data_IF_705266551079
#
_entry.id   IF_705266551079
#
_cell.length_a   1.000
_cell.length_b   1.000
_cell.length_c   1.000
_cell.angle_alpha   90.00
_cell.angle_beta   90.00
_cell.angle_gamma   90.00
#
_symmetry.space_group_name_H-M   'P 1'
#
loop_
_entity.id
_entity.type
_entity.pdbx_description
1 polymer ?
#
# COMPACT_ATOMS: atom_id res chain seq x y z
N UNK A 1 -18.74 3.56 0.17
CA UNK A 1 -19.12 4.25 1.72
C UNK A 1 -19.06 5.17 2.03
N UNK A 2 -20.38 6.10 2.52
CA UNK A 2 -19.42 7.45 3.01
C UNK A 2 -18.75 7.63 3.78
N UNK A 3 -17.67 8.68 3.52
CA UNK A 3 -16.51 8.94 4.37
C UNK A 3 -16.67 9.00 5.83
N UNK A 4 -17.97 10.19 6.36
CA UNK A 4 -18.39 9.96 7.15
C UNK A 4 -18.53 9.11 8.59
N UNK A 5 -18.98 8.31 7.84
CA UNK A 5 -19.35 6.88 8.62
C UNK A 5 -17.93 5.72 8.40
N UNK A 6 -16.77 6.25 8.31
CA UNK A 6 -15.21 5.36 8.14
C UNK A 6 -15.24 5.64 9.99
N UNK A 7 -14.49 4.32 10.27
CA UNK A 7 -13.67 4.52 11.69
C UNK A 7 -12.93 5.28 12.12
N UNK A 8 -12.76 6.04 10.92
CA UNK A 8 -11.32 7.18 10.84
C UNK A 8 -11.92 8.83 11.42
N UNK A 9 -12.97 9.11 10.66
CA UNK A 9 -13.80 10.10 10.86
C UNK A 9 -14.35 9.94 13.01
N UNK A 10 -14.88 8.52 12.90
CA UNK A 10 -15.49 8.24 14.12
C UNK A 10 -14.26 8.50 14.98
N UNK A 11 -13.37 8.12 14.98
CA UNK A 11 -12.39 8.07 16.41
C UNK A 11 -11.88 9.75 16.49
N UNK A 12 -11.87 10.70 15.28
CA UNK A 12 -11.42 12.08 15.31
C UNK A 12 -12.87 12.94 16.05
N UNK A 13 -13.92 12.62 16.08
CA UNK A 13 -15.03 13.03 16.87
C UNK A 13 -15.11 12.54 18.34
N UNK A 14 -14.98 11.34 18.41
CA UNK A 14 -14.66 11.20 19.84
C UNK A 14 -13.51 11.59 20.46
N UNK A 15 -12.23 11.46 20.05
CA UNK A 15 -11.25 12.01 20.64
C UNK A 15 -11.61 14.13 20.66
N UNK A 16 -12.03 14.34 19.86
CA UNK A 16 -12.68 16.06 20.13
C UNK A 16 -13.57 16.42 21.15
N UNK A 17 -14.21 15.38 21.47
CA UNK A 17 -15.45 15.51 22.30
C UNK A 17 -15.06 15.43 23.39
N UNK A 18 -14.34 13.89 23.85
CA UNK A 18 -13.66 14.03 24.87
C UNK A 18 -12.31 14.83 25.23
N UNK A 19 -11.64 15.68 24.60
CA UNK A 19 -10.34 16.86 24.84
C UNK A 19 -11.27 18.09 25.10
N UNK A 20 -12.49 18.32 24.46
CA UNK A 20 -13.27 19.48 24.15
C UNK A 20 -12.18 20.50 23.21
N UNK A 21 -11.96 19.78 22.26
CA UNK A 21 -11.32 20.01 20.74
C UNK A 21 -12.91 20.47 20.07
N UNK A 22 -12.94 21.78 19.79
CA UNK A 22 -13.90 22.45 18.29
C UNK A 22 -13.23 21.69 17.08
N UNK A 23 -13.94 20.59 16.43
CA UNK A 23 -14.02 20.17 15.38
C UNK A 23 -15.00 20.88 14.30
N UNK A 24 -14.66 21.12 12.81
CA UNK A 24 -15.27 21.80 11.92
C UNK A 24 -14.59 21.01 10.76
N UNK A 25 -15.84 20.36 9.99
CA UNK A 25 -15.33 19.37 8.79
C UNK A 25 -15.69 20.22 7.51
N UNK A 26 -14.83 19.87 6.39
CA UNK A 26 -14.80 20.64 5.11
C UNK A 26 -15.02 19.46 4.38
N UNK A 27 -15.37 19.50 3.28
CA UNK A 27 -15.52 18.22 2.09
C UNK A 27 -15.90 16.81 2.41
N UNK A 28 -17.07 16.73 2.87
CA UNK A 28 -17.32 15.51 3.26
C UNK A 28 -16.53 14.99 4.15
N UNK A 29 -16.19 15.48 5.51
CA UNK A 29 -15.04 14.77 6.22
C UNK A 29 -13.72 14.52 5.70
N UNK A 30 -13.12 14.81 4.55
CA UNK A 30 -11.94 14.67 3.97
C UNK A 30 -11.01 16.10 4.62
N UNK A 31 -11.90 17.27 5.16
CA UNK A 31 -10.79 18.20 6.11
C UNK A 31 -11.53 18.52 7.26
N UNK A 32 -10.31 18.33 8.31
CA UNK A 32 -11.11 18.96 9.41
C UNK A 32 -10.11 19.90 10.43
N UNK A 33 -10.87 21.54 10.91
CA UNK A 33 -10.29 22.03 11.39
C UNK A 33 -10.49 22.00 12.94
N UNK A 34 -9.37 21.77 13.80
CA UNK A 34 -9.15 21.66 15.32
C UNK A 34 -9.22 22.70 16.21
N UNK A 35 -9.70 23.16 16.93
CA UNK A 35 -9.38 24.45 17.50
C UNK A 35 -9.62 24.14 18.98
N UNK A 36 -8.38 24.76 20.14
CA UNK A 36 -8.38 24.59 21.26
C UNK A 36 -7.50 25.20 21.84
N UNK A 37 -8.66 26.39 22.96
CA UNK A 37 -7.55 27.77 23.15
C UNK A 37 -7.42 28.87 22.14
N UNK A 38 -6.05 29.06 22.26
CA UNK A 38 -5.25 29.81 20.77
C UNK A 38 -4.73 29.03 19.55
N UNK A 39 -4.73 27.71 20.18
CA UNK A 39 -4.39 26.92 19.10
C UNK A 39 -5.18 26.71 18.04
N UNK A 40 -4.91 26.45 16.87
CA UNK A 40 -5.03 25.89 15.48
C UNK A 40 -4.41 24.89 14.77
N UNK A 41 -5.14 24.21 14.24
CA UNK A 41 -4.81 22.57 13.18
C UNK A 41 -5.25 22.44 12.64
N UNK A 42 -4.79 21.95 11.22
CA UNK A 42 -5.81 20.96 10.41
C UNK A 42 -5.17 19.68 9.70
N UNK A 43 -6.41 18.89 9.84
CA UNK A 43 -6.44 17.40 9.24
C UNK A 43 -6.48 17.37 7.71
N UNK A 44 -5.59 17.04 6.97
CA UNK A 44 -6.12 17.13 5.41
C UNK A 44 -6.20 15.77 4.98
N UNK A 45 -7.05 14.23 4.65
CA UNK A 45 -7.33 12.88 4.33
C UNK A 45 -6.60 12.37 5.92
N UNK A 46 -5.23 11.97 5.64
CA UNK A 46 -4.85 11.45 6.28
C UNK A 46 -3.61 12.29 7.46
N UNK A 47 -3.09 13.35 6.73
CA UNK A 47 -2.42 13.70 7.12
C UNK A 47 -2.39 14.92 8.51
N UNK A 48 -1.85 14.78 9.41
CA UNK A 48 -2.06 15.82 10.80
C UNK A 48 -1.22 16.90 11.19
N UNK A 49 -0.63 17.19 10.15
CA UNK A 49 0.38 18.81 9.84
C UNK A 49 1.73 18.27 11.31
N UNK A 50 2.22 16.98 11.38
CA UNK A 50 3.00 16.78 12.42
C UNK A 50 4.46 16.81 11.68
N UNK A 51 4.32 16.21 10.54
CA UNK A 51 5.27 16.26 9.70
C UNK A 51 5.85 17.50 8.57
N UNK A 52 6.84 18.03 8.42
CA UNK A 52 7.26 18.95 7.07
C UNK A 52 6.80 18.40 6.02
N UNK A 53 6.40 19.10 4.50
CA UNK A 53 5.69 18.75 3.91
C UNK A 53 6.85 17.99 3.00
N UNK A 54 8.12 18.15 2.62
CA UNK A 54 9.18 17.87 1.99
C UNK A 54 9.68 16.19 2.33
N UNK A 55 9.55 16.27 3.75
CA UNK A 55 9.45 15.16 4.27
C UNK A 55 8.62 13.84 4.14
N UNK A 56 7.15 14.68 3.98
CA UNK A 56 5.74 13.68 3.99
C UNK A 56 6.23 12.82 2.39
N UNK A 57 6.70 13.82 1.50
CA UNK A 57 6.92 13.40 0.11
C UNK A 57 7.97 12.34 -0.51
N UNK A 58 9.15 12.88 0.50
CA UNK A 58 10.37 11.23 0.58
C UNK A 58 9.80 10.42 1.15
N UNK A 59 8.85 10.17 1.83
CA UNK A 59 8.53 8.83 2.09
C UNK A 59 7.23 8.47 1.14
N UNK A 60 6.71 9.29 0.46
CA UNK A 60 5.75 9.15 -0.29
C UNK A 60 6.12 8.34 -1.94
N UNK A 61 7.77 8.85 -1.89
CA UNK A 61 7.82 8.41 -3.08
C UNK A 61 9.15 6.96 -2.83
N UNK A 62 8.98 5.89 -3.29
CA UNK A 62 9.35 4.33 -2.66
C UNK A 62 10.48 4.36 -3.45
N UNK A 63 10.96 4.96 -4.30
CA UNK A 63 12.79 5.34 -4.73
C UNK A 63 13.50 6.33 -3.76
N UNK A 64 13.00 7.45 -3.66
CA UNK A 64 13.75 8.37 -2.46
C UNK A 64 13.56 7.36 -1.19
N UNK A 65 12.81 7.25 -0.66
CA UNK A 65 12.53 6.95 0.50
C UNK A 65 13.59 5.31 0.82
N UNK A 66 13.62 4.64 -0.59
CA UNK A 66 14.67 3.78 -0.33
C UNK A 66 16.31 4.36 -0.83
N UNK A 67 16.56 5.37 -1.27
CA UNK A 67 17.93 5.74 -1.03
C UNK A 67 18.14 6.57 0.07
N UNK A 68 17.22 7.28 0.75
CA UNK A 68 17.32 7.96 1.81
C UNK A 68 17.93 6.70 3.37
N UNK A 69 16.87 5.40 3.25
CA UNK A 69 17.02 4.56 4.06
C UNK A 69 18.54 4.10 3.92
N UNK A 70 19.23 3.78 2.13
CA UNK A 70 20.11 2.97 2.10
C UNK A 70 21.36 4.13 2.67
N UNK A 71 21.38 5.41 2.58
CA UNK A 71 22.28 6.69 3.02
C UNK A 71 22.62 6.40 4.64
N UNK A 72 21.32 6.21 5.10
CA UNK A 72 21.37 5.98 6.38
C UNK A 72 21.96 4.66 7.05
N UNK A 73 21.83 4.15 6.65
CA UNK A 73 22.68 2.73 7.02
C UNK A 73 21.20 1.29 7.29
N UNK A 74 19.95 2.13 7.23
CA UNK A 74 18.84 1.10 7.17
C UNK A 74 18.18 0.35 6.23
N UNK A 75 18.62 -1.18 6.86
CA UNK A 75 17.66 -1.96 5.55
C UNK A 75 16.68 -1.82 5.35
N UNK A 76 16.69 -1.74 3.61
CA UNK A 76 15.31 -1.78 2.72
C UNK A 76 16.05 -2.28 1.33
N UNK A 77 14.49 -2.70 1.42
CA UNK A 77 14.87 -3.36 -0.33
C UNK A 77 14.77 -1.84 -1.06
N UNK A 78 16.28 -1.90 -2.00
CA UNK A 78 16.10 -1.00 -2.93
C UNK A 78 15.28 -0.69 -4.09
N UNK A 79 14.96 -0.08 -4.50
CA UNK A 79 13.69 0.28 -5.34
C UNK A 79 14.56 1.59 -6.75
N UNK A 80 14.60 0.95 -8.00
CA UNK A 80 15.12 1.80 -8.80
C UNK A 80 13.81 2.93 -9.00
N UNK A 81 13.93 3.81 -9.71
CA UNK A 81 13.20 4.64 -10.22
C UNK A 81 13.47 4.87 -11.92
N UNK A 82 12.27 4.19 -12.88
CA UNK A 82 11.97 4.26 -14.62
C UNK A 82 10.88 5.80 -14.32
N UNK A 83 11.18 6.22 -15.21
CA UNK A 83 10.74 7.41 -15.72
C UNK A 83 9.37 6.96 -16.83
N UNK A 84 8.30 7.34 -16.59
CA UNK A 84 6.63 7.12 -18.13
C UNK A 84 7.95 7.80 -19.34
N UNK A 85 7.75 7.58 -20.47
CA UNK A 85 8.19 8.21 -21.86
C UNK A 85 7.50 9.72 -21.36
N UNK A 86 6.06 10.21 -21.52
CA UNK A 86 5.93 11.28 -21.12
C UNK A 86 7.17 12.37 -20.13
N UNK A 87 8.07 11.73 -19.44
CA UNK A 87 9.06 12.70 -18.77
C UNK A 87 9.96 12.73 -19.30
N UNK A 88 10.32 11.99 -20.55
CA UNK A 88 11.85 11.96 -20.62
C UNK A 88 12.73 13.22 -21.20
N UNK A 89 12.05 14.38 -20.94
CA UNK A 89 12.44 15.19 -20.91
C UNK A 89 13.36 15.86 -19.66
N UNK A 90 13.02 15.48 -18.46
CA UNK A 90 13.37 15.04 -17.36
C UNK A 90 14.90 13.81 -16.94
N UNK A 91 14.71 13.26 -17.83
CA UNK A 91 15.91 11.84 -17.91
C UNK A 91 16.60 12.21 -18.63
N UNK A 92 16.97 13.44 -19.54
CA UNK A 92 17.84 13.53 -20.64
C UNK A 92 17.42 12.69 -22.05
N UNK A 93 16.60 12.27 -22.22
CA UNK A 93 16.18 11.91 -23.52
C UNK A 93 16.35 10.32 -23.75
N UNK A 94 17.24 9.77 -22.96
CA UNK A 94 17.28 8.42 -22.58
C UNK A 94 16.08 7.54 -22.24
N UNK A 95 15.69 6.43 -23.29
CA UNK A 95 14.57 5.66 -23.18
C UNK A 95 15.55 4.58 -21.65
N UNK A 96 14.67 4.29 -20.86
CA UNK A 96 14.74 3.37 -20.04
C UNK A 96 14.87 2.07 -19.65
N UNK A 97 13.89 1.47 -21.06
CA UNK A 97 13.80 0.07 -21.73
C UNK A 97 15.20 -1.34 -21.67
N UNK A 98 15.76 -0.78 -22.12
CA UNK A 98 17.33 -1.56 -21.42
C UNK A 98 17.91 -1.59 -20.28
N UNK A 99 17.70 -0.43 -19.39
CA UNK A 99 17.85 -1.25 -17.96
C UNK A 99 16.79 -1.76 -17.47
N UNK A 100 15.63 -1.50 -17.42
CA UNK A 100 14.50 -2.62 -17.41
C UNK A 100 14.91 -4.09 -17.54
N UNK A 101 15.05 -3.96 -19.02
CA UNK A 101 15.13 -5.41 -19.32
C UNK A 101 16.24 -6.29 -18.78
N UNK A 102 17.26 -5.45 -17.81
CA UNK A 102 18.84 -5.45 -17.56
C UNK A 102 18.50 -6.02 -16.01
N UNK A 103 17.64 -5.25 -15.37
CA UNK A 103 17.15 -5.57 -14.07
C UNK A 103 16.23 -7.23 -14.24
N UNK A 104 15.49 -7.39 -15.31
CA UNK A 104 14.51 -8.51 -15.12
C UNK A 104 15.52 -9.34 -15.22
N UNK A 105 16.63 -9.27 -16.00
CA UNK A 105 17.63 -10.26 -16.20
C UNK A 105 17.77 -11.14 -15.23
N UNK A 106 18.63 -10.16 -13.92
CA UNK A 106 18.95 -10.54 -12.40
C UNK A 106 17.63 -11.33 -11.86
N UNK A 107 16.72 -11.85 -12.31
CA UNK A 107 15.55 -12.05 -11.91
C UNK A 107 14.12 -12.06 -11.92
N UNK A 108 13.29 -12.47 -10.60
CA UNK A 108 11.78 -11.87 -10.64
C UNK A 108 11.64 -10.94 -10.03
N UNK A 109 11.30 -9.58 -10.25
CA UNK A 109 10.72 -8.21 -10.34
C UNK A 109 9.63 -7.64 -9.72
N UNK A 110 9.46 -7.10 -8.96
CA UNK A 110 8.04 -5.88 -8.30
C UNK A 110 8.25 -4.67 -9.00
N UNK A 111 7.10 -4.45 -9.80
CA UNK A 111 6.91 -3.09 -10.26
C UNK A 111 5.73 -2.56 -9.97
N UNK A 112 5.88 -1.33 -9.54
CA UNK A 112 4.74 -0.62 -9.07
C UNK A 112 4.45 1.09 -9.39
N UNK A 113 3.64 1.41 -9.21
CA UNK A 113 3.26 3.05 -9.13
C UNK A 113 4.60 3.57 -8.26
N UNK A 114 5.29 4.52 -8.61
CA UNK A 114 6.31 4.80 -7.29
C UNK A 114 5.59 5.50 -6.26
N UNK A 115 4.63 6.35 -6.34
CA UNK A 115 3.75 7.25 -5.84
C UNK A 115 2.00 6.67 -4.78
N UNK A 116 1.96 5.74 -6.00
CA UNK A 116 0.76 4.89 -5.29
C UNK A 116 0.39 4.39 -4.25
N UNK A 117 -0.27 4.06 -3.34
CA UNK A 117 -1.27 3.44 -2.04
C UNK A 117 -2.18 2.10 -2.15
N UNK A 118 -1.91 1.63 -1.07
CA UNK A 118 -2.97 0.80 -0.70
C UNK A 118 -2.98 -0.99 -1.72
N UNK A 119 -1.63 -0.95 -2.65
CA UNK A 119 -1.35 -2.39 -3.71
C UNK A 119 -1.98 -2.27 -4.53
N UNK A 120 -2.28 -0.77 -5.43
CA UNK A 120 -2.88 -0.49 -6.45
C UNK A 120 -1.50 -0.87 -7.33
N UNK A 121 -1.79 -0.90 -8.57
CA UNK A 121 -0.64 -1.15 -9.49
C UNK A 121 0.38 -1.43 -9.23
N UNK A 122 0.83 -2.89 -8.54
CA UNK A 122 1.76 -3.50 -8.11
C UNK A 122 1.59 -5.20 -8.69
N UNK A 123 2.48 -5.25 -9.30
CA UNK A 123 3.06 -6.31 -10.60
C UNK A 123 3.79 -7.40 -10.38
N UNK A 124 3.85 -8.64 -10.03
CA UNK A 124 5.01 -9.18 -9.78
C UNK A 124 5.57 -9.87 -11.51
N UNK A 125 6.57 -9.60 -12.15
CA UNK A 125 7.16 -10.03 -13.28
C UNK A 125 8.57 -10.72 -13.15
N UNK A 126 8.20 -11.78 -14.12
CA UNK A 126 9.28 -12.42 -14.28
C UNK A 126 9.74 -12.77 -15.83
N UNK A 127 8.91 -12.03 -16.65
CA UNK A 127 8.81 -11.86 -18.47
C UNK A 127 9.27 -10.69 -19.00
N UNK A 128 9.48 -10.46 -20.13
CA UNK A 128 9.74 -9.54 -20.72
C UNK A 128 7.74 -8.97 -20.94
N UNK A 129 6.89 -9.69 -21.57
CA UNK A 129 5.79 -9.69 -21.74
C UNK A 129 4.63 -9.29 -20.27
N UNK A 130 5.09 -9.63 -19.18
CA UNK A 130 4.60 -8.84 -17.62
C UNK A 130 5.10 -7.34 -17.97
N UNK A 131 6.82 -7.95 -18.04
CA UNK A 131 6.84 -6.11 -17.68
C UNK A 131 6.63 -5.46 -18.54
N UNK A 132 6.06 -5.79 -19.90
CA UNK A 132 5.72 -4.73 -20.91
C UNK A 132 4.24 -4.13 -20.56
N UNK A 133 3.67 -5.05 -19.74
CA UNK A 133 1.80 -5.02 -19.44
C UNK A 133 2.21 -4.43 -18.28
N UNK A 134 3.13 -4.45 -17.51
CA UNK A 134 3.17 -3.77 -15.96
C UNK A 134 3.38 -2.17 -16.27
N UNK A 135 4.17 -2.21 -17.20
CA UNK A 135 4.77 -0.63 -17.64
C UNK A 135 3.44 -0.30 -18.17
N UNK A 136 2.77 -0.45 -18.90
CA UNK A 136 2.03 0.05 -20.11
C UNK A 136 0.75 0.52 -19.14
N UNK A 137 0.77 -0.41 -18.62
CA UNK A 137 -0.83 -0.29 -17.38
C UNK A 137 -0.17 1.08 -16.24
N UNK A 138 0.96 0.98 -15.50
CA UNK A 138 1.36 2.04 -14.57
C UNK A 138 1.76 3.10 -15.07
N UNK A 139 2.22 3.62 -16.05
CA UNK A 139 2.44 4.93 -17.02
C UNK A 139 1.13 5.51 -17.40
N UNK A 140 0.31 4.60 -17.72
CA UNK A 140 -1.66 5.32 -17.97
C UNK A 140 -1.60 6.10 -17.28
N UNK A 141 -1.22 6.19 -15.73
CA UNK A 141 -1.47 6.89 -14.41
C UNK A 141 -0.74 7.51 -13.65
N UNK A 142 0.05 7.08 -13.75
CA UNK A 142 1.61 7.42 -12.87
C UNK A 142 2.97 7.71 -13.71
N UNK A 143 4.10 8.93 -12.99
CA UNK A 143 4.87 9.43 -14.14
C UNK A 143 6.35 8.49 -13.94
N UNK A 144 6.40 7.55 -12.93
CA UNK A 144 7.87 6.71 -12.52
C UNK A 144 6.87 5.88 -11.99
N UNK A 145 7.77 4.21 -12.27
CA UNK A 145 7.60 3.12 -12.06
C UNK A 145 8.49 2.91 -10.79
N UNK A 146 8.62 2.57 -9.94
CA UNK A 146 9.23 2.06 -9.06
C UNK A 146 9.59 0.40 -9.20
N UNK A 147 11.05 0.27 -9.49
CA UNK A 147 11.19 -1.08 -9.70
C UNK A 147 12.47 -1.86 -8.72
N UNK A 148 11.74 -3.20 -7.56
CA UNK A 148 13.04 -3.78 -7.16
C UNK A 148 12.37 -5.47 -7.48
N UNK A 149 13.48 -5.75 -6.12
CA UNK A 149 13.61 -7.55 -6.53
C UNK A 149 12.62 -7.88 -5.90
N UNK A 150 12.00 -8.91 -6.44
CA UNK A 150 11.18 -9.97 -5.71
C UNK A 150 11.45 -10.53 -4.39
N UNK A 151 11.49 -9.88 -2.96
CA UNK A 151 11.74 -10.53 -1.98
C UNK A 151 10.65 -12.09 -1.36
N UNK A 152 11.22 -13.24 -0.88
CA UNK A 152 10.04 -13.74 -0.22
C UNK A 152 9.57 -13.09 1.18
N UNK A 153 8.56 -12.90 1.50
CA UNK A 153 8.53 -12.16 2.90
C UNK A 153 7.78 -13.22 4.07
N UNK A 154 8.42 -13.12 4.79
CA UNK A 154 8.14 -14.49 5.86
C UNK A 154 6.78 -13.65 6.82
N UNK A 155 7.28 -12.46 7.00
CA UNK A 155 5.79 -11.87 8.28
C UNK A 155 6.24 -10.24 7.75
N UNK A 156 5.03 -9.58 7.98
CA UNK A 156 5.42 -8.16 7.72
C UNK A 156 4.50 -7.65 8.96
N UNK A 157 5.19 -6.68 9.74
CA UNK A 157 5.06 -5.92 10.93
C UNK A 157 4.99 -4.27 10.30
N UNK A 158 3.86 -3.76 11.41
CA UNK A 158 3.32 -2.28 10.96
C UNK A 158 3.90 -1.68 12.31
N UNK A 159 4.98 -0.44 12.39
CA UNK A 159 4.95 0.24 13.72
C UNK A 159 4.21 1.86 13.55
N UNK A 160 3.85 2.18 14.04
CA UNK A 160 3.62 3.73 14.29
C UNK A 160 4.02 4.19 15.42
N UNK A 161 5.45 5.03 14.74
CA UNK A 161 5.96 5.90 16.04
C UNK A 161 5.96 7.37 15.68
N UNK A 162 5.52 7.97 17.31
CA UNK A 162 5.39 9.37 17.15
C UNK A 162 6.24 10.09 18.37
N UNK A 163 6.72 11.25 18.00
CA UNK A 163 7.89 11.80 18.60
C UNK A 163 9.28 10.80 19.07
N UNK A 164 9.47 10.07 18.51
CA UNK A 164 10.74 9.51 18.30
C UNK A 164 10.44 7.61 18.84
N UNK A 165 9.06 7.37 19.46
CA UNK A 165 8.64 6.00 20.46
C UNK A 165 7.63 5.42 19.57
N UNK A 166 8.03 3.90 19.76
CA UNK A 166 7.00 3.03 18.97
C UNK A 166 5.47 3.25 19.78
N UNK A 167 3.98 3.70 18.94
CA UNK A 167 3.58 3.79 20.06
C UNK A 167 2.62 2.41 19.88
N UNK A 168 2.84 1.83 18.50
CA UNK A 168 2.01 0.79 18.54
C UNK A 168 2.22 -0.85 17.17
N UNK A 169 2.62 -1.24 17.61
CA UNK A 169 3.43 -2.68 16.76
C UNK A 169 2.32 -3.60 16.49
N UNK A 170 2.24 -4.02 15.13
CA UNK A 170 1.32 -5.50 14.86
C UNK A 170 1.66 -5.97 13.65
N UNK A 171 1.59 -6.94 13.84
CA UNK A 171 1.53 -8.07 12.44
C UNK A 171 0.40 -8.06 11.56
N UNK A 172 0.80 -8.03 10.17
CA UNK A 172 -0.17 -8.36 9.29
C UNK A 172 -0.16 -9.81 9.12
N UNK A 173 -1.26 -10.64 9.44
CA UNK A 173 -1.32 -11.68 8.76
C UNK A 173 -2.58 -11.27 7.28
N UNK A 174 -1.46 -12.63 6.58
CA UNK A 174 -2.18 -12.98 5.54
C UNK A 174 -3.56 -13.76 5.94
N UNK A 175 -4.89 -13.38 4.97
CA UNK A 175 -6.02 -13.83 5.34
C UNK A 175 -5.86 -15.50 4.18
N UNK A 176 -6.28 -16.65 5.23
CA UNK A 176 -6.01 -17.31 4.52
C UNK A 176 -7.35 -18.88 5.22
N UNK A 177 -7.73 -19.95 3.99
CA UNK A 177 -8.57 -20.75 3.95
C UNK A 177 -7.43 -21.40 4.26
N UNK A 178 -8.19 -22.57 5.05
CA UNK A 178 -7.47 -24.31 5.30
C UNK A 178 -8.43 -25.02 4.04
N UNK A 179 -7.81 -25.74 3.74
CA UNK A 179 -8.88 -27.08 2.78
C UNK A 179 -9.17 -28.29 3.63
N UNK A 180 -10.22 -28.86 3.57
CA UNK A 180 -10.61 -29.66 4.20
C UNK A 180 -11.10 -30.88 3.59
N UNK A 181 -11.26 -30.74 2.23
CA UNK A 181 -10.89 -31.87 1.21
C UNK A 181 -12.90 -32.06 0.61
N UNK A 182 -12.97 -31.34 1.11
CA UNK A 182 -14.49 -32.04 0.53
C UNK A 182 -15.30 -30.26 0.46
N UNK A 183 -15.31 -29.04 1.29
CA UNK A 183 -15.97 -28.10 1.14
C UNK A 183 -15.53 -27.34 -0.12
N UNK A 184 -16.10 -26.00 -1.34
CA UNK A 184 -15.38 -25.62 -1.91
C UNK A 184 -14.70 -24.74 -1.61
N UNK A 185 -14.00 -23.59 -1.99
CA UNK A 185 -12.93 -22.35 -1.75
C UNK A 185 -14.28 -21.94 -1.54
N UNK A 186 -15.36 -21.08 -2.09
CA UNK A 186 -16.38 -20.42 -2.24
C UNK A 186 -17.24 -21.02 -0.83
N UNK A 187 -17.02 -21.95 -0.36
CA UNK A 187 -18.31 -22.46 0.76
C UNK A 187 -17.50 -21.92 1.76
N UNK A 188 -15.99 -22.35 2.10
CA UNK A 188 -14.88 -22.15 3.26
C UNK A 188 -15.20 -20.56 3.30
N UNK A 189 -15.19 -20.14 2.29
CA UNK A 189 -14.73 -18.33 2.53
C UNK A 189 -16.04 -17.67 2.69
N UNK A 190 -17.13 -18.30 2.48
CA UNK A 190 -18.27 -17.69 3.03
C UNK A 190 -18.69 -18.03 4.58
N UNK A 191 -18.32 -19.37 4.81
CA UNK A 191 -18.23 -19.73 6.60
C UNK A 191 -16.93 -18.61 7.27
N UNK A 192 -16.33 -18.44 6.86
CA UNK A 192 -15.15 -17.78 7.20
C UNK A 192 -14.97 -16.16 7.40
N UNK A 193 -15.99 -15.49 6.37
CA UNK A 193 -16.76 -14.30 6.76
C UNK A 193 -17.79 -14.23 7.55
N UNK A 194 -18.75 -15.40 8.08
CA UNK A 194 -20.05 -15.00 8.75
C UNK A 194 -19.39 -15.85 10.16
N UNK A 195 -18.00 -15.80 10.04
CA UNK A 195 -17.05 -16.36 11.44
C UNK A 195 -16.74 -15.11 11.99
N UNK A 196 -16.75 -14.27 10.73
CA UNK A 196 -15.84 -12.99 11.55
C UNK A 196 -13.88 -13.46 11.22
N UNK A 197 -13.56 -14.34 10.65
CA UNK A 197 -12.57 -14.71 10.27
C UNK A 197 -11.74 -14.21 9.23
N UNK A 198 -12.20 -13.68 8.16
CA UNK A 198 -11.50 -12.58 6.80
C UNK A 198 -13.06 -11.73 6.90
N UNK A 199 -12.36 -10.07 7.29
CA UNK A 199 -12.96 -9.15 6.72
C UNK A 199 -12.64 -8.30 5.66
N UNK A 200 -11.93 -8.98 4.88
CA UNK A 200 -10.97 -8.64 3.61
C UNK A 200 -10.52 -9.92 3.11
N UNK A 201 -11.07 -9.73 1.35
CA UNK A 201 -10.43 -10.68 0.76
C UNK A 201 -10.30 -10.73 -0.69
N UNK A 202 -9.03 -10.75 -1.39
CA UNK A 202 -9.34 -10.50 -2.90
C UNK A 202 -10.32 -12.14 -3.82
N UNK A 203 -11.27 -11.70 -3.71
CA UNK A 203 -12.45 -12.66 -4.73
C UNK A 203 -11.47 -12.92 -5.66
N UNK A 204 -11.28 -14.65 -5.53
CA UNK A 204 -10.57 -15.28 -6.30
C UNK A 204 -11.94 -15.25 -7.84
N UNK A 205 -11.35 -15.65 -8.80
CA UNK A 205 -11.88 -15.71 -10.42
C UNK A 205 -13.31 -16.54 -9.87
N UNK A 206 -14.30 -16.57 -10.72
CA UNK A 206 -15.11 -18.07 -10.38
C UNK A 206 -14.88 -19.16 -10.78
N UNK A 207 -14.07 -20.05 -11.17
CA UNK A 207 -12.97 -20.72 -11.52
C UNK A 207 -12.53 -21.63 -10.26
N UNK A 208 -11.54 -20.18 -9.83
CA UNK A 208 -11.54 -20.88 -8.14
C UNK A 208 -12.21 -21.22 -7.31
N UNK A 209 -13.62 -20.57 -7.39
CA UNK A 209 -14.55 -20.45 -6.28
C UNK A 209 -14.87 -22.06 -5.87
N UNK A 210 -15.02 -22.38 -7.16
CA UNK A 210 -15.57 -24.11 -7.34
C UNK A 210 -14.26 -24.96 -6.93
N UNK A 211 -13.31 -24.59 -6.97
CA UNK A 211 -12.43 -25.82 -6.39
C UNK A 211 -12.92 -26.48 -4.93
N UNK A 212 -12.25 -27.62 -4.50
CA UNK A 212 -12.11 -28.40 -3.62
C UNK A 212 -10.62 -28.41 -3.37
N UNK A 213 -9.91 -27.90 -2.14
CA UNK A 213 -8.85 -27.98 -1.87
C UNK A 213 -8.67 -29.05 -1.07
N UNK A 214 -7.78 -29.81 -1.30
CA UNK A 214 -6.84 -30.84 -0.40
C UNK A 214 -7.02 -30.62 0.95
N UNK A 215 -7.26 -31.42 1.92
CA UNK A 215 -7.19 -31.70 3.51
C UNK A 215 -6.22 -30.84 4.09
N UNK A 216 -5.99 -29.61 4.56
CA UNK A 216 -4.77 -29.13 5.58
C UNK A 216 -4.06 -28.38 4.63
N UNK A 217 -4.60 -28.11 3.09
CA UNK A 217 -3.81 -27.35 2.75
C UNK A 217 -4.12 -25.74 2.62
N UNK A 218 -3.07 -25.24 2.97
CA UNK A 218 -3.58 -23.67 2.74
C UNK A 218 -3.82 -23.21 1.70
N UNK A 219 -4.75 -21.86 1.70
CA UNK A 219 -5.49 -21.68 0.11
C UNK A 219 -5.25 -20.05 0.46
N UNK A 220 -4.95 -19.10 -0.51
CA UNK A 220 -4.58 -17.92 -0.64
C UNK A 220 -3.89 -17.12 1.05
#
# INVERSE_FOLDING_TARGET
>A
MENSKSSYVKIINEICAEEGIKLSSYSYDWAFCLRKDQKRAFILGYQFGLNPSSVQQVCNDKNIASEVLKEEDIPSVYHACFMAPSMLQYTGGKGSWKALLAELEKGTLVCKDNYGTGGNLVFKVRTQAELEQAASDIYKSSEAMAVCRYEDIQSEYRLVVLDGEIRLAFSKIRPSLTGDGVSTVGKLLAEAIAKGQIHSFLVPNEAELSKVPEKMRLIY
#
